data_IF_573668890203
#
_entry.id   IF_573668890203
#
_cell.length_a   1.000
_cell.length_b   1.000
_cell.length_c   1.000
_cell.angle_alpha   90.00
_cell.angle_beta   90.00
_cell.angle_gamma   90.00
#
_symmetry.space_group_name_H-M   'P 1'
#
loop_
_entity.id
_entity.type
_entity.pdbx_description
1 polymer ?
#
# COMPACT_ATOMS: atom_id res chain seq x y z
N UNK A 1 18.01 -12.03 2.23
CA UNK A 1 16.87 -11.34 0.97
C UNK A 1 15.37 -11.54 1.00
N UNK A 2 14.78 -10.75 1.51
CA UNK A 2 13.10 -11.40 1.12
C UNK A 2 12.89 -11.26 -0.68
N UNK A 3 12.53 -12.39 -1.19
CA UNK A 3 12.14 -12.56 -2.47
C UNK A 3 10.74 -11.59 -2.28
N UNK A 4 10.63 -10.11 -3.07
CA UNK A 4 9.63 -9.42 -3.35
C UNK A 4 9.05 -10.61 -4.24
N UNK A 5 7.43 -11.49 -4.05
CA UNK A 5 6.96 -11.39 -4.99
C UNK A 5 6.34 -10.60 -6.19
N UNK A 6 6.34 -10.78 -7.25
CA UNK A 6 5.60 -9.88 -8.17
C UNK A 6 4.06 -9.75 -7.99
N UNK A 7 3.43 -8.87 -7.78
CA UNK A 7 2.15 -8.95 -7.69
C UNK A 7 1.56 -7.86 -9.28
N UNK A 8 0.52 -9.04 -10.20
CA UNK A 8 0.00 -8.54 -10.78
C UNK A 8 -1.58 -7.78 -11.03
N UNK A 9 -1.55 -6.87 -11.48
CA UNK A 9 -2.47 -5.99 -11.38
C UNK A 9 -3.31 -5.88 -12.87
N UNK A 10 -4.91 -6.44 -12.36
CA UNK A 10 -5.61 -6.14 -14.16
C UNK A 10 -6.51 -4.74 -13.87
N UNK A 11 -5.78 -3.33 -14.30
CA UNK A 11 -7.03 -2.36 -13.96
C UNK A 11 -8.19 -2.70 -14.63
N UNK A 12 -8.98 -2.53 -14.31
CA UNK A 12 -10.49 -1.46 -15.34
C UNK A 12 -10.51 -0.30 -15.16
N UNK A 13 -10.41 0.63 -16.17
CA UNK A 13 -10.31 1.57 -16.22
C UNK A 13 -11.98 2.30 -16.15
N UNK A 14 -12.87 1.78 -16.98
CA UNK A 14 -14.55 2.10 -16.57
C UNK A 14 -14.61 1.96 -14.83
N UNK A 15 -14.38 1.27 -14.42
CA UNK A 15 -14.51 0.83 -12.94
C UNK A 15 -13.87 0.32 -12.28
N UNK A 16 -12.52 0.77 -11.43
CA UNK A 16 -11.19 0.51 -10.83
C UNK A 16 -11.77 -0.16 -9.78
N UNK A 17 -13.18 -0.28 -9.41
CA UNK A 17 -13.84 -1.11 -8.48
C UNK A 17 -13.93 -2.87 -8.48
N UNK A 18 -13.77 -2.94 -10.25
CA UNK A 18 -13.55 -4.38 -10.51
C UNK A 18 -12.29 -4.63 -11.02
N UNK A 19 -11.50 -4.44 -10.92
CA UNK A 19 -10.06 -4.31 -11.18
C UNK A 19 -9.79 -5.73 -10.11
N UNK A 20 -8.61 -6.44 -10.44
CA UNK A 20 -8.06 -7.40 -9.82
C UNK A 20 -6.89 -7.66 -9.55
N UNK A 21 -6.71 -8.89 -8.39
CA UNK A 21 -5.19 -8.19 -7.94
C UNK A 21 -4.62 -9.94 -7.50
N UNK A 22 -3.14 -10.40 -7.84
CA UNK A 22 -2.75 -11.45 -7.28
C UNK A 22 -2.18 -11.51 -6.06
N UNK A 23 -2.24 -10.49 -5.57
CA UNK A 23 -1.92 -10.32 -3.61
C UNK A 23 -2.59 -11.23 -3.00
N UNK A 24 -2.44 -11.59 -2.06
CA UNK A 24 -3.08 -12.67 -0.40
C UNK A 24 -4.68 -11.60 -0.05
N UNK A 25 -3.93 -9.91 0.23
CA UNK A 25 -5.24 -9.54 0.66
C UNK A 25 -6.42 -9.25 -0.23
N UNK A 26 -6.58 -9.51 -1.67
CA UNK A 26 -7.46 -9.28 -2.51
C UNK A 26 -7.83 -10.61 -3.27
N UNK A 27 -7.25 -11.51 -2.60
CA UNK A 27 -8.00 -12.96 -2.66
C UNK A 27 -8.93 -13.09 -1.44
N UNK A 28 -8.98 -12.50 -0.15
CA UNK A 28 -9.57 -12.20 1.05
C UNK A 28 -10.36 -11.53 1.30
N UNK A 29 -10.50 -10.16 0.64
CA UNK A 29 -11.33 -9.40 0.88
C UNK A 29 -11.92 -8.99 -0.86
N UNK A 30 -11.27 -9.16 -1.69
CA UNK A 30 -11.28 -8.66 -3.63
C UNK A 30 -11.41 -7.24 -3.35
N UNK A 31 -10.49 -6.39 -2.46
CA UNK A 31 -9.61 -5.42 -2.64
C UNK A 31 -8.70 -5.55 -2.12
N UNK A 32 -7.30 -4.38 -2.66
CA UNK A 32 -6.59 -3.55 -2.23
C UNK A 32 -6.06 -2.80 -2.19
N UNK A 33 -4.78 -2.59 -1.44
CA UNK A 33 -4.13 -1.13 -1.42
C UNK A 33 -2.88 -1.27 -2.72
N UNK A 34 -2.94 -1.69 -3.42
CA UNK A 34 -2.19 -1.93 -5.16
C UNK A 34 -3.47 -1.35 -5.87
N UNK A 35 -5.01 -2.04 -5.81
CA UNK A 35 -5.80 -1.50 -6.94
C UNK A 35 -5.73 -0.06 -6.45
N UNK A 36 -5.98 0.22 -4.86
CA UNK A 36 -6.41 1.72 -4.55
C UNK A 36 -4.99 2.64 -4.88
N UNK A 37 -4.26 1.85 -4.90
CA UNK A 37 -2.99 2.86 -5.08
C UNK A 37 -2.36 3.82 -6.08
N UNK A 38 -3.16 2.45 -7.53
CA UNK A 38 -3.15 2.07 -8.90
C UNK A 38 -4.39 3.40 -9.38
N UNK A 39 -5.26 3.06 -9.00
CA UNK A 39 -6.69 4.00 -8.94
C UNK A 39 -6.17 5.31 -8.71
N UNK A 40 -5.66 5.60 -7.83
CA UNK A 40 -5.12 7.13 -6.83
C UNK A 40 -4.56 7.20 -7.92
N UNK A 41 -2.90 7.13 -8.74
CA UNK A 41 -2.16 7.02 -9.73
C UNK A 41 -2.85 8.24 -10.60
N UNK A 42 -4.35 7.20 -10.96
CA UNK A 42 -4.72 6.88 -12.45
C UNK A 42 -5.90 8.23 -12.53
N UNK A 43 -6.13 8.78 -11.42
CA UNK A 43 -7.12 9.18 -11.17
C UNK A 43 -8.71 9.02 -10.87
N UNK A 44 -8.66 7.51 -11.34
CA UNK A 44 -9.78 6.73 -11.19
C UNK A 44 -11.25 7.03 -10.16
N UNK A 45 -11.29 8.29 -8.91
CA UNK A 45 -11.88 8.61 -8.46
C UNK A 45 -12.53 9.79 -8.40
N UNK A 46 -13.88 10.01 -8.16
CA UNK A 46 -14.57 11.42 -7.88
C UNK A 46 -14.04 11.68 -5.95
N UNK A 47 -14.26 10.79 -5.20
CA UNK A 47 -13.95 10.75 -4.00
C UNK A 47 -13.17 9.12 -3.50
N UNK A 48 -12.53 9.41 -2.28
CA UNK A 48 -11.74 8.32 -1.67
C UNK A 48 -12.70 7.55 -0.93
N UNK A 49 -12.80 6.49 -1.39
CA UNK A 49 -13.35 5.19 -0.36
C UNK A 49 -13.23 4.82 0.53
N UNK A 50 -13.95 5.62 1.69
CA UNK A 50 -13.93 5.15 3.18
C UNK A 50 -13.81 4.01 3.09
N UNK A 51 -14.20 2.74 3.21
CA UNK A 51 -13.66 1.41 2.98
C UNK A 51 -12.32 0.93 2.70
N UNK A 52 -11.93 1.96 1.76
CA UNK A 52 -9.82 1.56 1.86
C UNK A 52 -9.81 2.05 3.01
N UNK A 53 -10.19 2.20 4.00
CA UNK A 53 -9.26 3.21 4.98
C UNK A 53 -8.57 2.10 6.14
N UNK A 54 -10.20 1.05 6.23
CA UNK A 54 -9.64 0.07 6.82
C UNK A 54 -8.81 -1.38 6.34
N UNK A 55 -8.06 -1.41 5.33
CA UNK A 55 -7.16 -1.87 4.74
C UNK A 55 -5.73 -1.01 5.36
N UNK A 56 -5.08 -1.63 6.28
CA UNK A 56 -3.83 -1.33 6.96
C UNK A 56 -2.88 -1.34 5.52
N UNK A 57 -2.95 0.05 5.03
CA UNK A 57 -2.19 0.44 4.09
C UNK A 57 -0.49 0.44 4.96
N UNK A 58 0.32 -0.78 4.99
CA UNK A 58 0.89 -1.33 6.01
C UNK A 58 1.66 0.08 6.88
N UNK A 59 0.86 -0.26 8.32
CA UNK A 59 1.60 0.67 9.43
C UNK A 59 3.01 0.93 9.00
N UNK A 60 3.42 2.03 8.58
CA UNK A 60 4.65 2.99 8.75
C UNK A 60 5.21 3.00 10.17
N UNK A 61 6.40 1.77 10.35
CA UNK A 61 6.93 1.72 11.14
C UNK A 61 6.80 3.18 12.04
N UNK A 62 6.84 2.97 13.79
CA UNK A 62 6.26 3.90 14.45
C UNK A 62 8.23 4.37 14.66
N UNK A 63 8.10 5.74 14.32
CA UNK A 63 9.57 5.83 14.33
C UNK A 63 10.29 5.46 15.49
N UNK A 64 10.67 4.51 15.92
CA UNK A 64 11.80 4.15 16.86
C UNK A 64 12.19 5.19 17.55
N UNK A 65 12.68 4.93 18.88
CA UNK A 65 13.26 5.77 19.52
C UNK A 65 14.34 5.98 18.95
N UNK A 66 14.95 7.41 18.78
CA UNK A 66 16.09 8.33 18.08
C UNK A 66 17.25 7.36 18.95
N UNK A 67 18.07 6.33 17.70
CA UNK A 67 19.50 6.07 18.52
C UNK A 67 19.96 7.29 18.84
N UNK A 68 20.25 7.58 19.90
CA UNK A 68 21.36 8.39 20.53
C UNK A 68 22.60 8.69 19.67
N UNK A 69 22.93 8.65 19.05
CA UNK A 69 24.45 9.19 18.52
C UNK A 69 25.23 8.86 19.24
N UNK A 70 26.76 8.14 18.84
CA UNK A 70 27.38 8.30 20.38
C UNK A 70 28.41 9.34 20.08
N UNK A 71 28.56 10.53 20.97
CA UNK A 71 29.15 11.74 20.26
C UNK A 71 30.32 11.37 19.97
N UNK A 72 30.34 11.44 18.39
CA UNK A 72 31.65 11.47 17.81
C UNK A 72 33.08 11.77 19.14
N UNK A 73 33.36 11.49 19.00
CA UNK A 73 35.04 11.72 19.82
C UNK A 73 35.13 13.03 20.05
N UNK A 74 35.48 13.48 20.97
CA UNK A 74 35.72 15.28 20.42
C UNK A 74 37.59 15.08 21.05
N UNK A 75 37.89 15.69 19.99
CA UNK A 75 39.56 15.65 19.65
C UNK A 75 40.14 16.51 20.93
#
# INVERSE_FOLDING_TARGET
ETFQELRIVQLNQDNWKLSTCTCPSWFRHYMCKHIIGIAYRERLFDEFPKESWCLTLGQVASAGRPRKMAKALAK
#
